data_IF_497867623474
#
_entry.id   IF_497867623474
#
_cell.length_a   1.000
_cell.length_b   1.000
_cell.length_c   1.000
_cell.angle_alpha   90.00
_cell.angle_beta   90.00
_cell.angle_gamma   90.00
#
_symmetry.space_group_name_H-M   'P 1'
#
loop_
_entity.id
_entity.type
_entity.pdbx_description
1 polymer ?
#
# COMPACT_ATOMS: atom_id res chain seq x y z
N UNK A 1 27.60 20.58 9.17
CA UNK A 1 27.23 19.15 9.71
C UNK A 1 26.88 19.19 10.62
N UNK A 2 25.59 18.14 11.63
CA UNK A 2 25.66 18.36 13.46
C UNK A 2 26.42 17.27 13.82
N UNK A 3 26.68 17.19 14.85
CA UNK A 3 27.28 15.81 15.16
C UNK A 3 26.32 15.01 15.61
N UNK A 4 24.76 15.35 16.12
CA UNK A 4 23.78 14.56 15.79
C UNK A 4 23.67 13.64 14.65
N UNK A 5 23.81 14.02 13.93
CA UNK A 5 23.64 13.29 12.66
C UNK A 5 24.39 12.32 12.51
N UNK A 6 25.67 12.66 12.43
CA UNK A 6 26.63 11.39 12.32
C UNK A 6 26.64 10.40 13.16
N UNK A 7 26.05 10.41 14.40
CA UNK A 7 25.65 9.22 15.60
C UNK A 7 24.77 8.83 15.27
N UNK A 8 23.61 9.27 14.30
CA UNK A 8 22.70 8.18 14.06
C UNK A 8 23.12 7.94 12.72
N UNK A 9 23.73 8.44 12.16
CA UNK A 9 24.22 7.15 10.73
C UNK A 9 25.57 6.10 11.36
N UNK A 10 26.06 6.31 12.09
CA UNK A 10 26.83 5.09 12.70
C UNK A 10 26.43 3.96 13.76
N UNK A 11 25.11 5.02 14.33
CA UNK A 11 23.79 4.01 14.64
C UNK A 11 23.55 2.86 13.92
N UNK A 12 22.81 3.55 13.22
CA UNK A 12 22.06 2.95 12.08
C UNK A 12 23.08 1.44 11.07
N UNK A 13 24.47 2.47 10.94
CA UNK A 13 25.14 1.16 10.47
C UNK A 13 25.82 -0.12 11.13
N UNK A 14 25.73 0.26 12.33
CA UNK A 14 25.73 -1.02 14.00
C UNK A 14 24.45 -1.71 13.58
N UNK A 15 23.33 -1.40 13.25
CA UNK A 15 22.06 -2.10 13.15
C UNK A 15 22.11 -3.11 12.17
N UNK A 16 22.79 -2.12 10.73
CA UNK A 16 22.34 -3.17 9.95
C UNK A 16 23.59 -3.97 9.88
N UNK A 17 24.59 -3.79 10.31
CA UNK A 17 25.48 -5.45 10.35
C UNK A 17 25.07 -5.85 11.99
N UNK A 18 24.31 -6.15 11.94
CA UNK A 18 23.81 -6.83 13.16
C UNK A 18 24.71 -6.40 14.65
N UNK A 19 25.33 -5.93 15.24
CA UNK A 19 26.07 -5.12 15.74
C UNK A 19 25.03 -4.57 16.99
N UNK A 20 24.23 -4.15 16.50
CA UNK A 20 22.94 -3.58 17.16
C UNK A 20 21.81 -4.02 17.09
N UNK A 21 20.41 -4.67 18.05
CA UNK A 21 19.63 -4.92 17.81
C UNK A 21 18.79 -2.88 17.23
N UNK A 22 18.08 -3.19 16.06
CA UNK A 22 17.15 -2.52 15.48
C UNK A 22 16.80 -2.85 14.26
N UNK A 23 16.03 -2.15 13.58
CA UNK A 23 15.61 -2.27 12.20
C UNK A 23 16.37 -2.17 11.07
N UNK A 24 16.53 -2.98 10.05
CA UNK A 24 17.84 -2.73 9.31
C UNK A 24 16.96 -1.93 8.28
N UNK A 25 17.72 -1.24 7.54
CA UNK A 25 17.49 -0.32 6.47
C UNK A 25 16.72 -0.93 5.12
N UNK A 26 17.14 -2.12 4.80
CA UNK A 26 16.57 -3.31 3.78
C UNK A 26 15.55 -3.71 4.56
N UNK A 27 15.28 -3.93 5.68
CA UNK A 27 14.13 -4.50 5.75
C UNK A 27 12.77 -3.20 5.51
N UNK A 28 13.50 -2.48 6.48
CA UNK A 28 12.21 -0.89 6.21
C UNK A 28 11.96 -0.59 4.77
N UNK A 29 13.26 -1.10 3.80
CA UNK A 29 12.49 -0.72 2.08
C UNK A 29 11.68 -1.75 1.22
N UNK A 30 12.17 -3.26 2.54
CA UNK A 30 11.17 -4.17 1.60
C UNK A 30 9.60 -3.98 2.17
N UNK A 31 9.92 -4.02 3.59
CA UNK A 31 7.79 -3.31 4.09
C UNK A 31 7.45 -1.88 3.64
N UNK A 32 8.28 -0.19 3.45
CA UNK A 32 7.64 -0.04 2.23
C UNK A 32 7.18 -0.09 0.96
N UNK A 33 8.47 -1.38 0.15
CA UNK A 33 7.69 -1.60 -1.30
C UNK A 33 6.30 -2.77 -1.10
N UNK A 34 6.50 -3.27 -0.11
CA UNK A 34 5.43 -4.05 0.04
C UNK A 34 3.94 -3.08 0.79
N UNK A 35 4.05 -2.80 1.38
CA UNK A 35 3.09 -1.21 1.64
C UNK A 35 2.51 -1.04 0.55
N UNK A 36 3.37 -0.12 0.05
CA UNK A 36 3.20 0.25 -1.30
C UNK A 36 2.04 -0.31 -2.47
N UNK A 37 2.28 -1.67 -2.31
CA UNK A 37 1.92 -2.69 -3.28
C UNK A 37 0.81 -2.84 -2.79
N UNK A 38 0.64 -3.28 -1.85
CA UNK A 38 -1.04 -3.63 -1.09
C UNK A 38 -1.77 -2.66 -1.34
N UNK A 39 -1.75 -1.40 -1.18
CA UNK A 39 -2.45 0.01 -1.26
C UNK A 39 -2.63 0.01 -2.67
N UNK A 40 -1.96 -0.44 -3.91
CA UNK A 40 -1.82 -0.18 -5.51
C UNK A 40 -3.13 -1.28 -5.42
N UNK A 41 -3.11 -2.93 -5.39
CA UNK A 41 -3.78 -4.28 -5.41
C UNK A 41 -5.31 -3.47 -4.77
N UNK A 42 -5.49 -3.06 -3.56
CA UNK A 42 -6.70 -2.51 -3.11
C UNK A 42 -7.40 -1.39 -3.64
N UNK A 43 -6.62 -0.47 -4.29
CA UNK A 43 -7.15 0.90 -5.11
C UNK A 43 -7.49 -0.08 -6.48
N UNK A 44 -6.73 -0.61 -6.88
CA UNK A 44 -7.33 -1.82 -8.68
C UNK A 44 -8.16 -3.05 -8.00
N UNK A 45 -8.86 -3.54 -7.17
CA UNK A 45 -9.88 -4.22 -6.53
C UNK A 45 -10.78 -3.37 -6.28
N UNK A 46 -10.72 -2.33 -5.52
CA UNK A 46 -11.96 -1.80 -5.44
C UNK A 46 -12.77 -0.87 -6.43
N UNK A 47 -11.74 -0.72 -7.65
CA UNK A 47 -12.10 -0.22 -9.20
C UNK A 47 -13.10 -1.30 -9.53
N UNK A 48 -12.49 -2.59 -9.66
CA UNK A 48 -13.03 -3.52 -10.41
C UNK A 48 -14.44 -3.94 -9.63
N UNK A 49 -14.64 -4.01 -8.14
CA UNK A 49 -15.56 -4.44 -7.41
C UNK A 49 -17.05 -3.08 -7.97
N UNK A 50 -16.39 -1.45 -7.96
CA UNK A 50 -17.63 -0.69 -8.41
C UNK A 50 -17.89 -0.59 -9.45
N UNK A 51 -16.84 -1.35 -10.48
CA UNK A 51 -17.74 -1.74 -12.07
C UNK A 51 -18.56 -2.75 -12.27
N UNK A 52 -18.17 -3.82 -11.11
CA UNK A 52 -18.99 -4.92 -11.65
C UNK A 52 -20.66 -4.45 -10.63
N UNK A 53 -20.92 -4.17 -9.63
CA UNK A 53 -21.76 -3.43 -8.96
C UNK A 53 -22.48 -2.68 -10.44
N UNK A 54 -22.15 -1.66 -11.39
CA UNK A 54 -22.71 -0.88 -12.39
C UNK A 54 -22.92 -1.95 -13.21
N UNK A 55 -22.54 -3.02 -13.09
CA UNK A 55 -22.74 -4.34 -14.29
C UNK A 55 -23.74 -5.05 -13.70
N UNK A 56 -24.28 -5.57 -12.46
CA UNK A 56 -25.19 -6.03 -11.75
C UNK A 56 -26.08 -5.88 -12.69
N UNK A 57 -27.12 -6.61 -13.13
CA UNK A 57 -28.51 -7.10 -13.22
C UNK A 57 -29.37 -6.80 -12.68
N UNK A 58 -28.88 -7.24 -11.07
CA UNK A 58 -29.92 -7.17 -10.28
C UNK A 58 -29.67 -5.54 -9.41
N UNK A 59 -28.86 -4.91 -9.84
CA UNK A 59 -29.13 -3.11 -9.50
C UNK A 59 -29.56 -2.66 -10.47
N UNK A 60 -29.80 -3.00 -11.68
CA UNK A 60 -30.41 -2.37 -12.67
C UNK A 60 -31.58 -1.93 -12.71
N UNK A 61 -32.38 -0.43 -12.74
CA UNK A 61 -33.42 -0.05 -12.54
C UNK A 61 -34.60 -0.73 -13.46
N UNK A 62 -35.64 -1.45 -13.20
CA UNK A 62 -36.63 -1.78 -14.08
C UNK A 62 -37.14 -0.76 -14.79
N UNK A 63 -36.80 -2.04 -16.23
CA UNK A 63 -37.45 -1.19 -17.22
C UNK A 63 -38.94 -0.48 -17.56
N UNK A 64 -38.98 0.45 -17.52
CA UNK A 64 -40.47 1.17 -17.92
C UNK A 64 -40.74 0.67 -18.61
N UNK A 65 -42.07 0.15 -18.80
CA UNK A 65 -43.24 -0.79 -19.19
C UNK A 65 -43.14 0.65 -20.26
N UNK A 66 -43.15 0.09 -21.88
CA UNK A 66 -43.42 0.87 -23.00
C UNK A 66 -44.69 0.79 -22.47
N UNK A 67 -45.39 1.88 -22.64
CA UNK A 67 -46.84 2.67 -22.97
C UNK A 67 -46.86 2.28 -24.62
N UNK A 68 -47.31 1.43 -25.03
CA UNK A 68 -48.28 1.25 -26.40
C UNK A 68 -49.57 2.04 -26.46
#
# INVERSE_FOLDING_TARGET
MHPVTLHKWIRQDDIDHGRRPGTATVESAELKAARRRIRELETELAIIKKAAQFLDPATAPHPKGSTR
#
